data_IF_690060306888
#
_entry.id   IF_690060306888
#
_cell.length_a   1.000
_cell.length_b   1.000
_cell.length_c   1.000
_cell.angle_alpha   90.00
_cell.angle_beta   90.00
_cell.angle_gamma   90.00
#
_symmetry.space_group_name_H-M   'P 1'
#
loop_
_entity.id
_entity.type
_entity.pdbx_description
1 polymer ?
#
# COMPACT_ATOMS: atom_id res chain seq x y z
N UNK A 1 10.91 -18.84 -6.70
CA UNK A 1 9.40 -19.05 -7.23
C UNK A 1 9.30 -20.15 -6.88
N UNK A 2 9.08 -21.06 -6.65
CA UNK A 2 8.78 -22.56 -5.84
C UNK A 2 8.07 -22.24 -4.58
N UNK A 3 8.97 -21.48 -3.48
CA UNK A 3 8.55 -21.54 -2.13
C UNK A 3 7.51 -20.58 -1.71
N UNK A 4 7.68 -19.47 -2.76
CA UNK A 4 6.37 -18.05 -2.99
C UNK A 4 4.67 -18.58 -3.48
N UNK A 5 4.74 -19.65 -4.42
CA UNK A 5 3.26 -19.74 -5.10
C UNK A 5 3.00 -21.55 -3.94
N UNK A 6 3.99 -22.02 -2.60
CA UNK A 6 3.84 -22.72 -2.10
C UNK A 6 3.50 -21.84 -0.28
N UNK A 7 3.53 -20.72 -0.53
CA UNK A 7 3.06 -20.34 0.30
C UNK A 7 1.85 -19.35 0.23
N UNK A 8 1.07 -19.02 -0.92
CA UNK A 8 -0.10 -18.96 -1.46
C UNK A 8 -1.53 -19.95 -1.12
N UNK A 9 -0.54 -20.69 -1.80
CA UNK A 9 -1.63 -22.28 -2.00
C UNK A 9 -1.82 -22.33 0.15
N UNK A 10 -0.61 -22.20 0.83
CA UNK A 10 -0.73 -22.55 2.11
C UNK A 10 -2.25 -21.52 3.04
N UNK A 11 -1.79 -20.32 2.41
CA UNK A 11 -2.74 -19.42 2.98
C UNK A 11 -4.20 -19.48 2.51
N UNK A 12 -4.22 -20.25 0.96
CA UNK A 12 -5.85 -20.36 0.66
C UNK A 12 -6.44 -21.65 1.37
N UNK A 13 -5.21 -22.35 1.39
CA UNK A 13 -5.83 -23.69 2.27
C UNK A 13 -6.36 -23.28 3.75
N UNK A 14 -5.49 -22.24 4.52
CA UNK A 14 -5.87 -21.81 5.85
C UNK A 14 -7.21 -21.05 5.95
N UNK A 15 -7.58 -20.20 5.04
CA UNK A 15 -9.03 -19.54 4.69
C UNK A 15 -10.23 -21.03 4.65
N UNK A 16 -9.50 -21.83 3.80
CA UNK A 16 -11.36 -22.44 3.56
C UNK A 16 -10.89 -23.80 4.71
N UNK A 17 -10.05 -24.16 5.41
CA UNK A 17 -10.10 -24.88 6.69
C UNK A 17 -10.58 -23.91 7.60
N UNK A 18 -10.44 -22.73 7.77
CA UNK A 18 -10.76 -21.77 8.58
C UNK A 18 -11.93 -21.61 8.81
N UNK A 19 -12.51 -21.24 7.48
CA UNK A 19 -14.00 -21.41 7.65
C UNK A 19 -14.61 -22.80 7.80
N UNK A 20 -14.58 -23.32 7.44
CA UNK A 20 -14.82 -25.22 7.56
C UNK A 20 -14.75 -25.48 9.12
N UNK A 21 -13.95 -25.07 9.82
CA UNK A 21 -13.35 -24.97 11.20
C UNK A 21 -14.93 -24.28 11.85
N UNK A 22 -15.29 -22.81 11.32
CA UNK A 22 -15.94 -22.01 11.96
C UNK A 22 -17.78 -22.61 12.06
N UNK A 23 -17.71 -23.58 11.34
CA UNK A 23 -18.60 -24.88 10.88
C UNK A 23 -19.11 -25.84 12.30
N UNK A 24 -17.97 -26.36 12.99
CA UNK A 24 -17.75 -26.96 13.73
C UNK A 24 -18.02 -26.57 15.11
N UNK A 25 -19.03 -27.35 16.04
CA UNK A 25 -19.55 -26.93 16.58
C UNK A 25 -18.88 -26.70 18.35
N UNK A 26 -17.53 -26.70 18.11
CA UNK A 26 -16.44 -27.10 19.23
C UNK A 26 -15.75 -25.63 19.67
N UNK A 27 -16.25 -25.18 20.85
CA UNK A 27 -15.82 -23.87 21.66
C UNK A 27 -14.56 -23.97 21.75
N UNK A 28 -13.36 -25.07 21.59
CA UNK A 28 -12.14 -25.12 22.05
C UNK A 28 -11.14 -24.18 20.85
N UNK A 29 -12.10 -24.47 19.36
CA UNK A 29 -12.23 -23.88 18.12
C UNK A 29 -11.82 -22.18 18.22
N UNK A 30 -12.86 -21.67 18.87
CA UNK A 30 -13.14 -20.28 19.01
C UNK A 30 -12.18 -19.58 19.99
N UNK A 31 -12.04 -20.28 21.27
CA UNK A 31 -10.90 -19.88 22.24
C UNK A 31 -9.69 -19.50 21.66
N UNK A 32 -9.26 -20.51 20.76
CA UNK A 32 -7.70 -20.83 20.47
C UNK A 32 -7.89 -19.61 19.53
N UNK A 33 -8.86 -19.08 18.03
CA UNK A 33 -9.23 -18.27 17.24
C UNK A 33 -8.75 -16.81 18.44
N UNK A 34 -9.28 -16.31 19.64
CA UNK A 34 -9.62 -15.34 20.33
C UNK A 34 -7.78 -15.13 20.82
N UNK A 35 -7.53 -16.06 21.27
CA UNK A 35 -6.04 -15.49 22.05
C UNK A 35 -4.97 -15.78 21.00
N UNK A 36 -5.23 -16.82 19.68
CA UNK A 36 -4.04 -16.81 18.87
C UNK A 36 -3.72 -15.30 17.49
N UNK A 37 -5.31 -14.67 17.73
CA UNK A 37 -5.87 -13.55 16.82
C UNK A 37 -5.09 -12.68 17.83
N UNK A 38 -5.25 -12.48 19.01
CA UNK A 38 -4.53 -11.56 19.92
C UNK A 38 -3.20 -11.30 19.85
N UNK A 39 -2.61 -12.85 19.93
CA UNK A 39 -1.01 -12.54 20.01
C UNK A 39 -0.68 -11.75 18.49
N UNK A 40 -1.10 -12.62 16.94
CA UNK A 40 -0.59 -11.89 15.98
C UNK A 40 -1.11 -10.03 16.01
N UNK A 41 -2.32 -9.87 16.24
CA UNK A 41 -2.18 -8.26 16.75
C UNK A 41 -1.42 -7.71 17.36
N UNK A 42 -0.82 -8.31 18.69
CA UNK A 42 0.66 -7.78 19.03
C UNK A 42 1.61 -7.74 18.90
N UNK A 43 1.82 -8.19 17.95
CA UNK A 43 2.80 -8.71 16.62
C UNK A 43 2.71 -7.37 15.44
N UNK A 44 1.43 -7.23 14.80
CA UNK A 44 1.10 -5.63 14.24
C UNK A 44 1.54 -4.56 14.79
N UNK A 45 1.00 -4.60 16.27
CA UNK A 45 1.12 -3.29 17.29
C UNK A 45 2.64 -2.88 17.21
N UNK A 46 3.25 -3.86 17.53
CA UNK A 46 4.82 -3.84 17.96
C UNK A 46 5.70 -3.32 16.56
N UNK A 47 5.50 -3.63 15.19
CA UNK A 47 6.14 -3.36 14.04
C UNK A 47 5.31 -2.01 13.62
N UNK A 48 4.44 -1.21 14.51
CA UNK A 48 3.50 -0.39 13.50
C UNK A 48 4.31 0.56 13.72
N UNK A 49 4.42 1.26 14.13
CA UNK A 49 5.00 2.83 14.72
C UNK A 49 6.79 2.80 14.00
N UNK A 50 7.71 2.04 14.63
CA UNK A 50 8.90 2.36 13.89
C UNK A 50 8.80 1.55 12.31
N UNK A 51 8.04 1.17 11.68
CA UNK A 51 7.81 0.60 10.42
C UNK A 51 7.41 1.79 9.58
N UNK A 52 6.68 2.89 10.32
CA UNK A 52 6.12 4.19 9.41
C UNK A 52 7.30 5.01 9.19
N UNK A 53 7.57 5.24 10.60
CA UNK A 53 8.79 6.51 10.75
C UNK A 53 9.82 5.98 9.60
N UNK A 54 10.47 5.00 9.87
CA UNK A 54 11.57 4.32 9.05
C UNK A 54 11.28 4.21 7.17
N UNK A 55 10.02 3.89 7.21
CA UNK A 55 9.42 4.12 5.78
C UNK A 55 9.45 5.19 5.47
N UNK A 56 8.93 6.17 5.75
CA UNK A 56 8.61 7.41 5.42
C UNK A 56 10.63 7.90 5.36
N UNK A 57 11.12 8.37 5.99
CA UNK A 57 12.42 8.85 5.59
C UNK A 57 13.42 8.45 4.69
N UNK A 58 13.08 6.61 5.06
CA UNK A 58 13.49 6.21 3.65
C UNK A 58 13.32 6.45 2.44
N UNK A 59 12.05 6.12 2.39
CA UNK A 59 11.45 7.07 1.13
C UNK A 59 11.84 8.33 0.68
N UNK A 60 12.21 9.33 1.33
CA UNK A 60 11.66 10.76 0.94
C UNK A 60 13.41 10.92 0.74
N UNK A 61 14.97 10.41 1.75
CA UNK A 61 16.13 10.25 1.38
C UNK A 61 16.59 9.62 -0.13
N UNK A 62 15.52 7.93 -0.17
CA UNK A 62 15.88 7.74 -1.59
C UNK A 62 15.57 8.51 -2.64
N UNK A 63 14.84 9.65 -2.89
CA UNK A 63 14.49 10.44 -3.94
C UNK A 63 15.38 11.20 -4.81
N UNK A 64 16.45 11.65 -3.38
CA UNK A 64 17.19 12.36 -3.98
C UNK A 64 18.92 12.08 -4.70
N UNK A 65 19.14 10.61 -4.17
CA UNK A 65 20.05 10.16 -4.51
C UNK A 65 19.90 9.96 -6.57
N UNK A 66 18.87 9.59 -6.71
CA UNK A 66 18.11 9.24 -8.27
C UNK A 66 18.22 11.22 -8.67
N UNK A 67 18.55 11.99 -8.25
CA UNK A 67 18.61 13.61 -8.88
C UNK A 67 19.64 13.98 -9.66
N UNK A 68 20.82 12.99 -9.41
CA UNK A 68 22.09 13.18 -10.10
C UNK A 68 21.84 12.93 -11.85
N UNK A 69 20.77 12.11 -11.81
CA UNK A 69 20.66 11.56 -13.78
C UNK A 69 19.81 12.57 -14.23
N UNK A 70 19.95 12.80 -15.52
CA UNK A 70 19.83 13.31 -16.30
C UNK A 70 18.28 12.95 -16.90
N UNK A 71 17.36 13.68 -16.66
CA UNK A 71 15.72 13.53 -17.66
C UNK A 71 15.30 12.70 -17.38
N UNK A 72 15.16 11.26 -17.82
CA UNK A 72 14.86 9.93 -17.56
C UNK A 72 13.93 9.96 -15.98
N UNK A 73 14.90 10.16 -15.15
CA UNK A 73 14.48 9.84 -14.17
C UNK A 73 13.38 10.90 -13.46
N UNK A 74 13.76 12.16 -13.69
CA UNK A 74 12.34 13.10 -13.38
C UNK A 74 11.49 12.80 -13.77
N UNK A 75 11.21 12.46 -15.36
CA UNK A 75 10.15 12.10 -16.07
C UNK A 75 9.59 10.71 -15.22
N UNK A 76 10.01 9.67 -14.72
CA UNK A 76 9.68 8.80 -14.25
C UNK A 76 9.05 8.99 -13.29
N UNK A 77 9.69 9.77 -11.85
CA UNK A 77 9.18 10.41 -10.70
C UNK A 77 8.10 10.94 -10.66
N UNK A 78 8.03 11.72 -11.78
CA UNK A 78 6.91 12.84 -11.94
C UNK A 78 5.77 11.89 -12.20
N UNK A 79 6.04 10.54 -13.24
CA UNK A 79 4.26 9.93 -13.27
C UNK A 79 3.85 9.02 -12.58
N UNK A 80 5.03 8.45 -11.73
CA UNK A 80 4.83 7.35 -10.58
C UNK A 80 4.37 8.46 -9.50
N UNK A 81 4.84 9.28 -9.13
CA UNK A 81 3.95 9.99 -7.77
C UNK A 81 2.41 10.33 -8.14
N UNK A 82 2.61 11.40 -9.82
CA UNK A 82 1.04 11.47 -10.30
C UNK A 82 0.07 9.99 -10.02
N UNK A 83 0.38 8.97 -10.74
CA UNK A 83 -0.88 7.70 -11.14
C UNK A 83 -0.30 7.33 -9.51
N UNK A 84 0.17 7.36 -8.45
CA UNK A 84 0.14 6.82 -6.93
C UNK A 84 -0.91 7.63 -6.26
N UNK A 85 -0.82 9.23 -6.40
CA UNK A 85 -1.78 9.98 -6.26
C UNK A 85 -3.00 9.97 -6.78
N UNK A 86 -2.91 9.75 -7.62
CA UNK A 86 -4.44 9.81 -8.34
C UNK A 86 -4.98 8.52 -7.96
N UNK A 87 -4.73 7.23 -7.71
CA UNK A 87 -4.94 5.79 -7.29
C UNK A 87 -5.34 6.21 -5.67
N UNK A 88 -5.30 6.85 -5.09
CA UNK A 88 -4.81 7.21 -3.84
C UNK A 88 -6.68 7.99 -3.88
N UNK A 89 -6.29 9.12 -4.49
CA UNK A 89 -7.58 9.64 -4.85
C UNK A 89 -8.94 8.85 -5.30
N UNK A 90 -9.02 8.41 -6.20
CA UNK A 90 -9.92 7.60 -6.58
C UNK A 90 -10.20 6.76 -5.57
N UNK A 91 -9.46 5.76 -4.45
CA UNK A 91 -9.82 5.32 -3.19
C UNK A 91 -10.71 5.98 -2.09
N UNK A 92 -10.00 7.06 -2.24
CA UNK A 92 -11.00 8.16 -1.49
C UNK A 92 -12.00 7.99 -1.66
N UNK A 93 -12.49 8.65 -3.20
CA UNK A 93 -13.68 8.95 -3.94
C UNK A 93 -14.46 7.85 -3.83
N UNK A 94 -14.04 6.19 -3.72
CA UNK A 94 -15.07 5.77 -3.86
C UNK A 94 -15.50 5.21 -2.02
N UNK A 95 -14.82 5.48 -0.91
CA UNK A 95 -14.94 5.20 -0.61
C UNK A 95 -15.52 6.03 0.50
N UNK A 96 -15.75 7.39 -0.20
CA UNK A 96 -16.94 7.87 0.24
C UNK A 96 -18.33 7.61 -0.27
N UNK A 97 -18.17 7.29 -1.59
CA UNK A 97 -19.32 6.89 -2.96
C UNK A 97 -19.67 5.57 -2.05
N UNK A 98 -19.27 4.20 -1.37
CA UNK A 98 -19.56 3.13 -1.54
C UNK A 98 -20.05 3.45 -0.10
N UNK A 99 -19.44 3.79 1.06
CA UNK A 99 -19.67 4.46 2.67
C UNK A 99 -19.09 2.71 3.11
N UNK A 100 -18.35 1.70 2.96
CA UNK A 100 -18.31 0.21 3.57
C UNK A 100 -18.49 0.03 4.87
N UNK A 101 -18.58 1.40 5.74
CA UNK A 101 -18.57 1.19 7.26
C UNK A 101 -19.75 1.55 7.56
N UNK A 102 -21.02 2.05 7.37
CA UNK A 102 -22.05 2.76 7.88
C UNK A 102 -22.65 1.78 8.30
N UNK A 103 -23.00 0.40 8.38
CA UNK A 103 -23.75 -0.63 8.98
C UNK A 103 -22.20 -1.21 10.05
N UNK A 104 -21.07 -0.69 10.04
CA UNK A 104 -20.46 -1.28 11.02
C UNK A 104 -20.42 -0.65 12.44
N UNK A 105 -21.36 0.07 12.50
CA UNK A 105 -21.53 0.90 14.15
C UNK A 105 -22.51 -0.01 14.82
N UNK A 106 -22.73 -1.46 14.61
CA UNK A 106 -23.26 -2.00 16.00
C UNK A 106 -22.21 -2.38 16.64
N UNK A 107 -21.12 -2.30 16.74
CA UNK A 107 -20.13 -1.86 17.78
C UNK A 107 -19.13 -0.91 18.70
N UNK A 108 -20.36 -0.59 18.95
CA UNK A 108 -20.09 0.18 20.15
C UNK A 108 -21.03 0.92 21.33
N UNK A 109 -21.48 0.57 22.61
CA UNK A 109 -21.83 1.12 23.55
C UNK A 109 -20.14 1.52 24.17
N UNK A 110 -19.07 2.08 23.78
CA UNK A 110 -18.22 2.62 23.84
C UNK A 110 -18.76 4.30 24.17
N UNK A 111 -19.04 4.86 25.16
CA UNK A 111 -18.99 6.45 25.37
C UNK A 111 -18.03 6.39 24.55
N UNK A 112 -17.47 6.61 23.91
CA UNK A 112 -16.62 7.73 22.80
C UNK A 112 -16.90 9.27 23.26
N UNK A 113 -16.11 9.94 24.12
CA UNK A 113 -16.15 11.16 24.45
C UNK A 113 -16.45 11.93 23.24
N UNK A 114 -17.29 12.49 23.07
CA UNK A 114 -18.31 13.74 21.87
C UNK A 114 -16.06 14.01 21.46
N UNK A 115 -16.20 13.63 20.42
CA UNK A 115 -14.81 13.64 19.56
C UNK A 115 -15.21 15.34 19.24
N UNK A 116 -14.71 16.44 20.01
CA UNK A 116 -15.06 17.86 19.88
C UNK A 116 -15.16 17.81 18.37
N UNK A 117 -15.73 18.93 17.82
CA UNK A 117 -15.72 19.22 16.26
C UNK A 117 -13.97 20.12 16.45
N UNK A 118 -13.43 19.31 15.08
CA UNK A 118 -12.09 19.26 15.32
C UNK A 118 -11.61 20.82 14.38
N UNK A 119 -12.07 21.50 14.96
CA UNK A 119 -11.73 22.96 14.10
C UNK A 119 -10.31 22.44 13.14
N UNK A 120 -10.57 23.15 12.19
CA UNK A 120 -9.12 23.10 10.83
C UNK A 120 -8.10 23.12 11.87
N UNK A 121 -7.80 24.20 12.86
CA UNK A 121 -6.71 24.63 13.38
C UNK A 121 -5.93 23.37 14.54
N UNK A 122 -7.37 23.31 15.10
CA UNK A 122 -7.15 21.92 16.11
C UNK A 122 -6.69 20.49 15.15
N UNK A 123 -7.16 20.23 14.19
CA UNK A 123 -6.05 19.43 13.57
C UNK A 123 -5.07 19.76 13.01
N UNK A 124 -4.48 20.72 12.24
CA UNK A 124 -3.07 21.54 11.79
C UNK A 124 -2.46 21.61 13.24
N UNK A 125 -3.09 21.39 14.25
CA UNK A 125 -1.85 21.93 15.80
C UNK A 125 -1.73 19.98 16.59
N UNK A 126 -2.53 19.31 15.97
CA UNK A 126 -2.23 17.95 15.93
C UNK A 126 -1.51 16.92 15.37
N UNK A 127 -0.82 17.79 14.01
CA UNK A 127 -0.15 17.22 13.13
C UNK A 127 1.29 17.48 13.59
N UNK A 128 1.62 18.94 14.39
CA UNK A 128 2.68 19.20 15.11
C UNK A 128 3.31 18.43 16.37
N UNK A 129 3.73 17.35 16.67
CA UNK A 129 3.71 17.09 18.27
C UNK A 129 4.71 17.84 19.36
N UNK A 130 4.85 17.74 20.25
CA UNK A 130 5.02 19.03 20.99
C UNK A 130 6.78 18.64 21.46
N UNK A 131 6.63 17.21 21.35
CA UNK A 131 8.08 16.89 21.48
C UNK A 131 8.55 15.25 20.84
N UNK A 132 9.45 14.88 20.28
CA UNK A 132 9.84 13.92 19.32
C UNK A 132 9.02 12.57 19.74
N UNK A 133 9.35 12.15 21.27
CA UNK A 133 8.99 11.08 22.03
C UNK A 133 7.50 10.45 21.92
N UNK A 134 6.90 12.00 22.36
CA UNK A 134 5.41 12.07 22.67
C UNK A 134 4.81 11.07 21.18
N UNK A 135 4.79 11.79 20.14
CA UNK A 135 4.53 11.17 18.77
C UNK A 135 4.58 9.42 18.92
N UNK A 136 5.25 9.10 19.34
CA UNK A 136 5.13 7.58 19.47
C UNK A 136 4.56 6.81 20.96
N UNK A 137 5.06 7.55 21.73
CA UNK A 137 4.55 7.39 23.25
C UNK A 137 2.59 7.39 23.20
N UNK A 138 2.55 8.25 22.26
CA UNK A 138 0.61 8.39 22.27
C UNK A 138 0.22 7.99 21.46
N UNK A 139 1.04 6.94 20.23
CA UNK A 139 0.68 6.74 19.04
C UNK A 139 -0.25 7.70 18.36
N UNK A 140 0.47 9.00 17.59
CA UNK A 140 0.18 9.68 16.73
C UNK A 140 0.77 9.71 15.33
N UNK A 141 0.17 9.08 14.29
CA UNK A 141 0.58 8.97 12.75
C UNK A 141 1.00 9.86 12.43
N UNK A 142 -0.35 11.03 12.42
CA UNK A 142 0.67 12.44 11.78
C UNK A 142 1.75 13.03 12.14
N UNK A 143 2.04 12.95 13.75
CA UNK A 143 2.70 13.96 14.23
C UNK A 143 4.17 12.25 13.73
N UNK A 144 4.36 11.35 13.68
CA UNK A 144 5.44 10.46 13.37
C UNK A 144 5.64 10.59 12.08
N UNK A 145 4.50 10.60 11.48
CA UNK A 145 5.11 10.90 9.56
C UNK A 145 5.02 12.50 9.11
N UNK A 146 4.56 13.61 9.96
CA UNK A 146 5.32 14.73 10.19
C UNK A 146 6.50 14.94 10.33
N UNK A 147 6.98 14.29 11.24
CA UNK A 147 8.49 13.98 12.14
C UNK A 147 9.45 13.39 11.08
N UNK A 148 8.57 12.20 10.35
CA UNK A 148 9.47 11.56 9.25
C UNK A 148 10.11 12.45 8.68
N UNK A 149 8.88 12.73 7.67
CA UNK A 149 8.81 13.31 6.33
C UNK A 149 9.90 14.72 6.50
N UNK A 150 10.07 15.87 7.55
CA UNK A 150 11.03 16.49 7.98
C UNK A 150 11.95 15.91 8.17
N UNK A 151 12.30 15.04 8.92
CA UNK A 151 13.73 14.46 9.32
C UNK A 151 14.09 14.10 7.63
N UNK A 152 13.58 13.13 6.52
CA UNK A 152 14.10 12.89 5.66
C UNK A 152 14.22 14.17 4.37
N UNK A 153 13.36 15.47 4.58
CA UNK A 153 13.88 16.38 3.90
C UNK A 153 15.43 17.03 4.42
N UNK A 154 15.44 17.29 5.75
CA UNK A 154 16.31 17.83 6.26
C UNK A 154 17.70 16.90 6.24
N UNK A 155 17.77 15.60 5.94
CA UNK A 155 18.95 14.74 5.52
C UNK A 155 18.74 15.06 4.18
N UNK A 156 18.55 15.59 2.98
CA UNK A 156 18.33 15.42 1.73
C UNK A 156 19.67 17.07 1.60
N UNK A 157 19.13 17.90 2.60
CA UNK A 157 19.73 19.28 2.80
C UNK A 157 21.36 19.44 3.33
N UNK A 158 21.76 18.28 3.60
CA UNK A 158 23.08 18.34 4.09
C UNK A 158 24.35 17.58 3.20
N UNK A 159 25.13 17.91 3.45
CA UNK A 159 26.44 17.91 2.73
C UNK A 159 26.35 16.11 2.22
N UNK A 160 27.05 16.06 1.01
CA UNK A 160 26.62 14.59 0.65
C UNK A 160 26.96 13.49 1.47
N UNK A 161 28.35 13.55 2.03
CA UNK A 161 29.06 12.66 2.54
C UNK A 161 27.84 12.29 4.07
N UNK A 162 27.11 13.40 4.75
CA UNK A 162 26.23 13.63 5.90
C UNK A 162 25.02 12.32 4.94
N UNK A 163 24.35 13.21 4.02
CA UNK A 163 23.37 12.29 3.64
C UNK A 163 23.32 11.42 3.03
N UNK A 164 24.48 10.99 2.12
CA UNK A 164 24.31 9.28 2.50
C UNK A 164 24.75 8.33 3.20
N UNK A 165 25.53 9.18 4.28
CA UNK A 165 25.18 7.94 5.61
C UNK A 165 24.38 7.84 5.93
N UNK A 166 23.20 8.79 6.16
CA UNK A 166 22.34 8.76 7.12
C UNK A 166 20.93 8.30 6.59
N UNK A 167 21.01 8.56 4.81
CA UNK A 167 19.97 7.75 4.24
C UNK A 167 20.13 6.37 4.00
N UNK A 168 21.55 5.96 3.79
CA UNK A 168 22.14 4.59 4.58
C UNK A 168 21.79 3.50 5.46
N UNK A 169 22.04 4.51 6.34
CA UNK A 169 21.73 4.08 7.64
C UNK A 169 20.25 4.06 8.12
N UNK A 170 19.12 4.71 7.47
CA UNK A 170 18.25 4.58 7.84
C UNK A 170 17.14 3.54 6.94
N UNK A 171 17.96 3.18 5.39
CA UNK A 171 17.71 2.46 4.84
C UNK A 171 17.90 1.11 5.10
N UNK A 172 18.78 0.68 5.54
CA UNK A 172 19.07 -0.45 6.30
C UNK A 172 18.32 -0.68 7.66
N UNK A 173 18.11 0.20 8.40
CA UNK A 173 17.31 0.02 9.56
C UNK A 173 16.20 -0.57 9.51
N UNK A 174 15.66 0.48 8.14
CA UNK A 174 14.21 0.00 7.50
C UNK A 174 13.96 -1.72 7.12
N UNK A 175 14.85 -2.20 6.39
CA UNK A 175 15.48 -3.32 5.89
C UNK A 175 15.26 -4.30 6.70
N UNK A 176 16.18 -3.79 7.81
CA UNK A 176 16.47 -4.99 8.64
C UNK A 176 14.64 -5.30 9.46
N UNK A 177 14.16 -4.06 9.99
CA UNK A 177 12.55 -4.26 10.62
C UNK A 177 11.68 -5.10 9.52
N UNK A 178 11.95 -5.12 8.41
CA UNK A 178 10.90 -5.62 7.22
C UNK A 178 11.60 -7.55 7.03
N UNK A 179 12.71 -7.41 7.39
CA UNK A 179 13.21 -8.80 7.56
C UNK A 179 12.80 -9.60 8.95
N UNK A 180 12.46 -8.82 10.15
CA UNK A 180 12.11 -8.86 10.99
C UNK A 180 10.52 -9.57 10.74
N UNK A 181 9.61 -8.97 9.86
CA UNK A 181 8.45 -9.25 9.79
C UNK A 181 8.04 -10.09 8.79
N UNK A 182 9.10 -10.57 7.85
CA UNK A 182 9.35 -11.88 7.52
C UNK A 182 9.48 -13.27 8.31
N UNK A 183 9.43 -12.95 9.93
CA UNK A 183 9.56 -14.18 10.34
C UNK A 183 8.13 -14.44 11.02
N UNK A 184 7.11 -13.46 11.23
CA UNK A 184 5.81 -12.87 11.02
C UNK A 184 4.83 -13.95 9.90
N UNK A 185 5.32 -13.35 8.93
CA UNK A 185 5.08 -13.62 7.44
C UNK A 185 4.99 -15.44 7.28
N UNK A 186 6.09 -16.42 7.55
CA UNK A 186 6.39 -17.45 8.01
C UNK A 186 4.79 -18.20 8.91
N UNK A 187 4.57 -17.65 10.03
CA UNK A 187 3.48 -17.42 11.03
C UNK A 187 2.07 -17.46 10.33
N UNK A 188 2.11 -16.60 9.44
CA UNK A 188 0.83 -16.31 8.15
C UNK A 188 -0.15 -17.29 8.13
N UNK A 189 -0.21 -18.37 7.79
CA UNK A 189 -1.00 -19.49 7.41
C UNK A 189 -1.46 -19.70 8.64
N UNK A 190 -0.87 -19.73 9.51
CA UNK A 190 -1.63 -20.19 11.25
C UNK A 190 -2.57 -18.76 11.94
N UNK A 191 -2.25 -17.29 11.06
CA UNK A 191 -3.16 -16.18 11.09
C UNK A 191 -3.76 -16.39 10.65
N UNK A 192 -3.94 -16.40 9.50
CA UNK A 192 -4.62 -17.09 8.38
C UNK A 192 -5.93 -17.71 8.82
N UNK A 193 -5.70 -18.99 9.24
CA UNK A 193 -6.65 -19.79 9.96
C UNK A 193 -7.28 -19.18 11.06
N UNK A 194 -6.97 -19.03 12.04
CA UNK A 194 -7.57 -18.35 13.49
C UNK A 194 -8.39 -16.99 12.86
N UNK A 195 -8.31 -16.12 11.65
CA UNK A 195 -8.80 -15.14 11.12
C UNK A 195 -10.39 -15.52 10.07
N UNK A 196 -9.97 -16.68 9.48
CA UNK A 196 -10.80 -17.20 8.80
C UNK A 196 -11.97 -18.24 10.05
N UNK A 197 -11.87 -18.06 10.93
CA UNK A 197 -12.48 -18.75 11.94
C UNK A 197 -13.39 -17.71 11.92
N UNK A 198 -12.77 -16.60 12.66
CA UNK A 198 -13.51 -15.13 13.29
C UNK A 198 -14.40 -14.91 12.09
N UNK A 199 -13.62 -14.92 10.98
CA UNK A 199 -14.64 -14.22 9.67
C UNK A 199 -15.80 -15.18 9.74
N UNK A 200 -15.75 -16.68 9.39
CA UNK A 200 -16.61 -17.55 9.78
C UNK A 200 -17.61 -17.34 10.65
N UNK A 201 -17.27 -17.22 12.06
CA UNK A 201 -18.19 -16.72 12.80
C UNK A 201 -19.13 -15.75 12.50
N UNK A 202 -18.48 -14.39 12.06
CA UNK A 202 -19.63 -13.29 11.33
C UNK A 202 -20.64 -13.69 10.47
N UNK A 203 -20.15 -14.12 9.59
CA UNK A 203 -20.83 -15.06 8.52
C UNK A 203 -22.06 -15.57 9.18
N UNK A 204 -22.25 -15.84 10.25
CA UNK A 204 -23.05 -17.09 11.11
C UNK A 204 -24.30 -15.64 11.84
N UNK A 205 -23.49 -14.91 12.41
CA UNK A 205 -24.62 -13.58 13.40
C UNK A 205 -24.15 -12.47 13.69
N UNK A 206 -23.67 -12.27 12.36
CA UNK A 206 -23.85 -10.48 12.04
C UNK A 206 -23.40 -10.26 10.90
N UNK A 207 -24.76 -10.28 10.03
CA UNK A 207 -24.86 -9.93 8.63
C UNK A 207 -24.32 -8.76 8.30
N UNK A 208 -24.65 -7.73 9.57
CA UNK A 208 -24.31 -6.11 9.42
C UNK A 208 -22.47 -5.89 8.64
N UNK A 209 -21.87 -6.50 10.04
CA UNK A 209 -20.62 -6.56 9.79
C UNK A 209 -20.16 -7.34 8.17
N UNK A 210 -20.70 -7.87 7.77
CA UNK A 210 -20.34 -8.86 6.79
C UNK A 210 -20.80 -8.33 5.21
N UNK A 211 -21.77 -7.55 5.47
CA UNK A 211 -22.13 -6.53 4.64
C UNK A 211 -21.16 -5.44 4.32
N UNK A 212 -20.64 -4.85 5.58
CA UNK A 212 -19.55 -3.63 5.74
C UNK A 212 -18.42 -4.38 5.16
N UNK A 213 -17.78 -5.80 5.18
CA UNK A 213 -16.86 -5.73 4.94
C UNK A 213 -16.77 -6.40 2.90
N UNK A 214 -17.53 -7.23 3.17
CA UNK A 214 -18.21 -7.18 1.01
C UNK A 214 -18.33 -5.79 0.72
N UNK A 215 -18.82 -4.31 1.15
CA UNK A 215 -18.72 -3.33 0.63
C UNK A 215 -17.05 -2.93 0.80
N UNK A 216 -17.00 -2.51 1.97
CA UNK A 216 -15.18 -2.79 1.47
C UNK A 216 -14.20 -3.23 0.62
N UNK A 217 -14.64 -4.65 0.59
CA UNK A 217 -14.28 -5.48 -0.44
C UNK A 217 -14.27 -4.97 -1.87
N UNK A 218 -15.61 -4.58 -1.89
CA UNK A 218 -15.96 -4.26 -3.28
C UNK A 218 -15.34 -2.90 -3.70
N UNK A 219 -15.27 -1.95 -2.57
CA UNK A 219 -14.30 -0.52 -2.76
C UNK A 219 -12.70 -0.59 -3.18
N UNK A 220 -11.93 -1.37 -2.53
CA UNK A 220 -10.96 -1.82 -2.55
C UNK A 220 -10.49 -2.39 -4.36
N UNK A 221 -11.01 -3.53 -4.65
CA UNK A 221 -10.54 -3.88 -5.76
C UNK A 221 -11.60 -2.77 -6.77
N UNK A 222 -12.48 -2.47 -6.73
CA UNK A 222 -13.01 -1.10 -7.60
C UNK A 222 -12.46 -0.03 -8.07
N UNK A 223 -11.39 0.32 -6.81
CA UNK A 223 -10.16 1.07 -7.02
C UNK A 223 -9.33 0.96 -7.99
N UNK A 224 -8.77 -0.49 -7.77
CA UNK A 224 -7.74 -1.03 -8.24
C UNK A 224 -7.94 -0.96 -10.10
N UNK A 225 -9.41 -1.80 -9.88
CA UNK A 225 -10.04 -2.04 -11.44
C UNK A 225 -10.22 -0.39 -12.12
N UNK A 226 -10.48 0.37 -11.50
CA UNK A 226 -10.44 2.03 -12.05
C UNK A 226 -9.34 2.38 -12.65
N UNK A 227 -8.52 2.27 -11.81
CA UNK A 227 -7.06 2.57 -11.85
C UNK A 227 -6.29 2.43 -12.97
N UNK A 228 -6.57 1.02 -13.21
CA UNK A 228 -6.02 -0.12 -13.93
C UNK A 228 -6.85 -0.08 -15.25
N UNK A 229 -8.23 0.18 -15.43
CA UNK A 229 -9.31 0.16 -17.11
C UNK A 229 -9.09 1.39 -17.01
N UNK A 230 -9.28 2.57 -16.81
CA UNK A 230 -9.65 3.82 -17.01
C UNK A 230 -8.53 4.62 -16.86
N UNK A 231 -8.08 4.91 -15.98
CA UNK A 231 -6.83 6.41 -15.76
C UNK A 231 -5.79 5.79 -16.45
N UNK A 232 -5.39 4.73 -16.36
CA UNK A 232 -3.99 4.39 -16.79
C UNK A 232 -4.05 4.21 -18.83
N UNK A 233 -5.05 4.04 -19.27
CA UNK A 233 -5.13 3.47 -20.69
C UNK A 233 -5.76 5.08 -20.79
N UNK A 234 -6.69 6.19 -20.19
CA UNK A 234 -6.72 7.38 -20.36
C UNK A 234 -5.17 8.48 -20.82
N UNK A 235 -4.10 8.07 -19.25
CA UNK A 235 -3.27 8.36 -19.46
C UNK A 235 -2.14 8.23 -20.61
N UNK A 236 -1.89 6.91 -21.36
CA UNK A 236 -1.66 5.72 -22.31
C UNK A 236 -2.22 6.83 -23.42
N UNK A 237 -3.51 6.76 -23.72
CA UNK A 237 -4.21 7.39 -25.03
C UNK A 237 -3.83 8.89 -25.33
N UNK A 238 -4.23 9.48 -24.31
CA UNK A 238 -3.56 10.70 -24.01
C UNK A 238 -1.84 11.01 -24.93
N UNK A 239 -0.97 10.33 -24.50
CA UNK A 239 0.22 10.21 -25.13
C UNK A 239 0.57 9.31 -26.29
N UNK A 240 -0.97 9.26 -27.02
CA UNK A 240 -1.02 8.56 -27.97
C UNK A 240 -0.20 7.10 -28.05
N UNK A 241 -0.04 6.60 -26.95
CA UNK A 241 0.08 5.18 -27.07
C UNK A 241 -1.23 4.10 -26.86
N UNK A 242 -1.20 3.39 -27.30
CA UNK A 242 -2.30 2.55 -27.31
C UNK A 242 -2.26 0.90 -26.32
N UNK A 243 -3.65 1.62 -25.55
CA UNK A 243 -3.55 0.71 -24.24
C UNK A 243 -3.09 -1.01 -24.23
N UNK A 244 -4.34 -1.32 -25.61
CA UNK A 244 -4.22 -2.44 -25.56
C UNK A 244 -3.46 -3.17 -26.46
N UNK A 245 -2.52 -2.79 -26.98
CA UNK A 245 -1.70 -3.10 -27.57
C UNK A 245 -0.39 -3.15 -26.40
N UNK A 246 -0.12 -2.29 -25.66
CA UNK A 246 0.33 -2.21 -24.51
C UNK A 246 0.17 -3.56 -23.60
N UNK A 247 -0.78 -3.74 -23.19
CA UNK A 247 -1.59 -4.38 -22.49
C UNK A 247 -1.43 -6.31 -22.84
N UNK A 248 -1.33 -6.23 -24.31
CA UNK A 248 -1.34 -7.19 -24.77
C UNK A 248 -0.12 -7.94 -24.52
N UNK A 249 1.10 -6.87 -25.12
CA UNK A 249 2.43 -7.39 -25.23
C UNK A 249 2.79 -7.64 -23.89
N UNK A 250 2.18 -7.00 -22.86
CA UNK A 250 2.50 -7.36 -21.25
C UNK A 250 2.25 -8.18 -20.52
N UNK A 251 1.26 -8.82 -20.83
CA UNK A 251 0.35 -10.08 -20.40
C UNK A 251 1.21 -10.86 -19.56
N UNK A 252 2.14 -11.58 -20.28
CA UNK A 252 2.76 -12.77 -19.57
C UNK A 252 3.55 -11.94 -18.34
N UNK A 253 3.97 -11.26 -18.19
CA UNK A 253 4.64 -10.29 -17.15
C UNK A 253 2.97 -10.00 -15.82
N UNK A 254 2.17 -9.47 -16.60
CA UNK A 254 0.84 -8.89 -15.63
C UNK A 254 0.49 -10.17 -15.29
N UNK A 255 0.22 -11.24 -15.95
CA UNK A 255 -0.21 -13.07 -15.37
C UNK A 255 0.73 -13.43 -14.40
N UNK A 256 1.88 -13.36 -14.71
CA UNK A 256 3.27 -13.46 -13.58
C UNK A 256 3.03 -12.75 -12.08
N UNK A 257 2.79 -11.55 -12.49
CA UNK A 257 2.88 -10.53 -11.21
C UNK A 257 1.28 -10.54 -10.38
N UNK A 258 0.02 -10.71 -10.94
CA UNK A 258 -0.94 -11.72 -10.41
C UNK A 258 -0.69 -12.55 -9.87
N UNK A 259 -0.31 -13.87 -10.28
CA UNK A 259 -0.20 -15.11 -9.10
C UNK A 259 1.02 -15.06 -8.29
N UNK A 260 1.87 -14.19 -8.82
CA UNK A 260 3.40 -14.59 -7.91
C UNK A 260 3.30 -13.13 -6.47
N UNK A 261 2.48 -12.39 -6.62
CA UNK A 261 2.28 -11.29 -6.12
C UNK A 261 3.71 -10.84 -5.81
N UNK A 262 4.25 -9.94 -6.41
CA UNK A 262 5.46 -9.67 -6.58
C UNK A 262 5.88 -9.20 -7.54
N UNK A 263 5.78 -7.35 -7.71
CA UNK A 263 6.42 -6.93 -8.94
C UNK A 263 8.24 -7.70 -8.74
N UNK A 264 9.29 -7.00 -8.14
CA UNK A 264 10.45 -7.89 -8.41
C UNK A 264 10.68 -9.00 -8.69
N UNK A 265 9.67 -9.82 -8.02
CA UNK A 265 10.33 -11.09 -8.74
C UNK A 265 9.38 -10.91 -10.70
N UNK A 266 8.81 -10.67 -11.09
CA UNK A 266 8.34 -10.54 -12.15
C UNK A 266 8.78 -9.66 -13.13
N UNK A 267 9.92 -8.65 -12.26
CA UNK A 267 10.99 -7.89 -13.50
C UNK A 267 11.34 -8.50 -14.66
N UNK A 268 12.15 -9.48 -14.64
CA UNK A 268 12.72 -9.98 -15.47
C UNK A 268 11.73 -10.21 -16.90
N UNK A 269 10.30 -10.97 -16.79
CA UNK A 269 9.42 -10.82 -17.70
C UNK A 269 9.43 -9.82 -18.14
N UNK A 270 8.98 -8.69 -16.80
CA UNK A 270 8.46 -7.03 -17.36
C UNK A 270 9.40 -6.74 -18.63
N UNK A 271 11.29 -6.67 -17.98
CA UNK A 271 11.90 -6.33 -18.99
C UNK A 271 11.85 -6.64 -20.34
N UNK A 272 11.55 -8.47 -20.06
CA UNK A 272 11.41 -9.13 -21.48
C UNK A 272 10.06 -8.50 -22.37
N UNK A 273 9.05 -8.94 -21.78
CA UNK A 273 7.88 -8.39 -22.67
C UNK A 273 8.43 -6.85 -23.60
N UNK A 274 8.58 -5.84 -22.30
CA UNK A 274 8.53 -4.77 -22.65
C UNK A 274 9.53 -4.25 -24.29
N UNK A 275 10.79 -4.70 -23.96
CA UNK A 275 11.80 -4.60 -25.30
C UNK A 275 11.45 -5.79 -26.35
N UNK A 276 10.88 -7.02 -26.19
CA UNK A 276 10.51 -7.47 -27.34
C UNK A 276 9.19 -7.35 -27.92
N UNK A 277 7.81 -7.18 -27.14
CA UNK A 277 6.69 -7.28 -27.53
C UNK A 277 6.52 -6.06 -28.08
N UNK A 278 6.78 -5.23 -26.91
CA UNK A 278 6.06 -3.59 -27.43
C UNK A 278 7.47 -2.78 -28.27
N UNK A 279 8.94 -3.19 -27.72
CA UNK A 279 9.82 -2.57 -28.85
C UNK A 279 9.96 -1.32 -27.93
N UNK A 280 10.07 -1.32 -26.60
CA UNK A 280 10.70 0.06 -25.74
C UNK A 280 12.27 -0.13 -25.63
N UNK A 281 12.97 1.18 -25.84
CA UNK A 281 14.26 1.15 -26.10
C UNK A 281 14.85 0.04 -24.39
N UNK A 282 15.68 -0.31 -25.09
CA UNK A 282 16.58 -1.01 -23.79
C UNK A 282 17.21 -0.11 -22.87
N UNK A 283 17.82 1.08 -23.13
CA UNK A 283 17.79 2.13 -22.05
C UNK A 283 16.54 2.40 -21.32
N UNK A 284 15.71 2.82 -21.59
CA UNK A 284 14.58 3.16 -21.06
C UNK A 284 14.07 2.10 -20.03
N UNK A 285 13.74 1.14 -20.42
CA UNK A 285 13.30 -0.31 -19.68
C UNK A 285 14.35 -0.63 -19.07
N UNK A 286 15.73 -1.03 -19.07
CA UNK A 286 16.35 -0.92 -18.07
C UNK A 286 17.23 -0.63 -16.64
N UNK A 287 16.42 1.08 -17.03
CA UNK A 287 16.26 2.20 -16.15
C UNK A 287 15.21 2.18 -15.63
N UNK A 288 14.13 2.63 -16.00
CA UNK A 288 12.75 2.60 -15.83
C UNK A 288 12.27 1.31 -14.44
N UNK A 289 12.20 0.10 -15.10
CA UNK A 289 10.94 -0.75 -14.25
C UNK A 289 12.02 -1.04 -12.98
N UNK A 290 13.28 -1.32 -12.97
CA UNK A 290 13.66 -1.47 -11.39
C UNK A 290 13.40 -0.38 -10.51
N UNK A 291 13.10 0.95 -11.31
CA UNK A 291 13.17 1.95 -10.24
C UNK A 291 11.88 1.79 -9.96
N UNK A 292 10.59 1.86 -11.21
CA UNK A 292 9.22 1.44 -10.94
C UNK A 292 9.17 0.24 -10.04
N UNK A 293 9.29 -0.52 -10.21
CA UNK A 293 8.95 -1.63 -8.88
C UNK A 293 9.31 -1.62 -7.72
N UNK A 294 9.87 -0.51 -7.13
CA UNK A 294 10.27 -0.02 -5.50
C UNK A 294 9.32 1.10 -5.48
N UNK A 295 9.06 1.87 -6.57
CA UNK A 295 8.60 3.54 -5.93
C UNK A 295 7.22 3.56 -6.51
N UNK A 296 6.83 2.96 -7.64
CA UNK A 296 5.17 3.01 -7.92
C UNK A 296 3.86 1.72 -7.62
N UNK A 297 3.44 2.42 -6.50
CA UNK A 297 2.82 1.48 -5.67
C UNK A 297 1.15 1.95 -5.69
N UNK A 298 0.82 2.06 -7.20
CA UNK A 298 -0.75 2.76 -7.16
C UNK A 298 -1.80 2.13 -6.14
N UNK A 299 -1.58 0.29 -6.41
CA UNK A 299 -2.82 -0.52 -5.83
C UNK A 299 -2.22 0.04 -4.19
N UNK A 300 -1.07 -0.22 -3.89
CA UNK A 300 -1.00 -0.33 -2.22
C UNK A 300 -1.79 1.16 -1.91
N UNK A 301 -1.17 2.20 -2.34
CA UNK A 301 -1.56 3.64 -1.86
C UNK A 301 -3.43 3.53 -2.06
N UNK A 302 -3.95 2.94 -2.66
CA UNK A 302 -5.53 2.90 -2.70
C UNK A 302 -5.97 2.24 -1.41
N UNK A 303 -5.43 0.79 -1.59
CA UNK A 303 -5.43 -0.10 -0.06
C UNK A 303 -5.11 0.19 1.04
N UNK A 304 -4.12 1.14 1.23
CA UNK A 304 -3.89 1.88 2.64
C UNK A 304 -4.45 2.60 2.67
N UNK A 305 -4.95 3.30 1.79
CA UNK A 305 -5.76 4.61 2.48
C UNK A 305 -6.99 4.03 2.29
N UNK A 306 -8.14 3.22 1.77
CA UNK A 306 -9.65 2.75 1.89
C UNK A 306 -9.16 2.11 3.02
N UNK A 307 -8.55 1.38 3.36
CA UNK A 307 -8.27 -0.07 4.68
C UNK A 307 -7.98 0.57 5.95
N UNK A 308 -7.26 1.72 5.89
CA UNK A 308 -7.69 2.65 7.17
C UNK A 308 -8.46 3.79 7.35
N UNK A 309 -9.28 3.91 6.31
CA UNK A 309 -10.11 5.03 6.73
C UNK A 309 -11.47 4.05 7.17
N UNK A 310 -11.48 2.49 6.34
CA UNK A 310 -12.75 1.54 6.33
C UNK A 310 -12.14 1.16 7.72
N UNK A 311 -11.29 0.30 8.94
CA UNK A 311 -11.10 0.27 9.60
C UNK A 311 -11.42 1.55 11.08
N UNK A 312 -10.82 2.64 10.58
CA UNK A 312 -11.36 3.33 11.92
C UNK A 312 -12.63 4.25 11.56
N UNK A 313 -13.18 4.04 10.52
CA UNK A 313 -14.62 4.14 10.22
C UNK A 313 -15.58 3.37 11.47
N UNK A 314 -15.15 2.09 11.18
CA UNK A 314 -15.35 0.62 11.41
C UNK A 314 -15.45 0.86 13.60
N UNK A 315 -14.96 1.86 13.91
CA UNK A 315 -14.91 2.07 15.75
C UNK A 315 -15.17 3.67 15.47
N UNK A 316 -16.37 4.11 14.66
CA UNK A 316 -16.52 5.57 14.94
C UNK A 316 -15.78 6.69 14.73
N UNK A 317 -14.37 6.69 14.10
CA UNK A 317 -13.60 7.79 13.45
C UNK A 317 -14.73 8.05 12.47
N UNK A 318 -14.99 9.57 12.35
CA UNK A 318 -15.27 10.00 11.28
C UNK A 318 -14.44 10.96 10.38
N UNK A 319 -14.16 10.98 9.06
CA UNK A 319 -13.29 11.95 8.72
C UNK A 319 -14.15 12.77 7.64
N UNK A 320 -13.62 14.33 7.88
CA UNK A 320 -14.27 15.40 6.91
C UNK A 320 -13.20 14.84 5.96
N UNK A 321 -14.07 15.94 4.60
CA UNK A 321 -13.18 15.69 3.88
C UNK A 321 -11.85 16.42 3.62
N UNK A 322 -11.73 17.78 4.29
CA UNK A 322 -10.33 18.25 4.58
C UNK A 322 -9.52 17.15 5.70
N UNK A 323 -9.89 16.58 6.64
CA UNK A 323 -9.06 15.31 6.91
C UNK A 323 -8.38 14.45 6.10
N UNK A 324 -9.22 13.89 4.88
CA UNK A 324 -8.87 12.90 3.96
C UNK A 324 -7.38 13.52 3.35
N UNK A 325 -7.24 14.75 2.93
CA UNK A 325 -6.46 15.56 2.34
C UNK A 325 -4.82 14.72 2.74
N UNK A 326 -4.54 15.07 4.04
CA UNK A 326 -3.32 14.47 4.25
C UNK A 326 -3.03 12.79 4.38
N UNK A 327 -4.30 12.50 4.78
CA UNK A 327 -4.10 10.56 4.50
C UNK A 327 -4.19 10.26 2.95
N UNK A 328 -4.55 11.37 2.13
CA UNK A 328 -4.25 11.24 0.42
C UNK A 328 -2.34 10.86 0.25
N UNK A 329 -1.79 12.09 0.78
CA UNK A 329 -0.87 12.07 1.07
C UNK A 329 0.18 11.15 1.77
N UNK A 330 0.28 10.87 2.83
CA UNK A 330 0.61 10.04 3.83
C UNK A 330 0.58 8.30 3.51
N UNK A 331 -0.97 8.01 3.02
CA UNK A 331 -0.97 7.05 2.02
C UNK A 331 0.11 6.77 0.85
N UNK A 332 -0.09 7.51 -0.16
CA UNK A 332 1.04 7.87 -1.16
C UNK A 332 2.44 7.30 -0.77
N UNK A 333 3.27 8.42 0.27
CA UNK A 333 4.45 8.13 0.77
C UNK A 333 4.74 6.73 1.42
N UNK A 334 3.85 6.36 1.75
CA UNK A 334 3.87 4.99 2.79
C UNK A 334 3.87 3.64 1.51
N UNK A 335 2.79 4.02 0.89
CA UNK A 335 3.09 3.20 -0.11
C UNK A 335 4.01 3.47 -1.09
N UNK A 336 4.62 4.21 -1.14
CA UNK A 336 6.41 4.30 -1.89
C UNK A 336 7.37 3.75 -1.23
N UNK A 337 7.55 3.84 0.15
CA UNK A 337 8.11 3.15 0.94
C UNK A 337 7.93 1.49 1.45
N UNK A 338 7.26 1.01 0.73
CA UNK A 338 6.71 -0.49 0.38
C UNK A 338 7.84 -1.07 -0.26
N UNK A 339 8.86 -1.27 0.11
CA UNK A 339 10.56 -1.40 -0.89
C UNK A 339 9.80 -3.62 -1.21
N UNK A 340 9.20 -3.39 -2.09
CA UNK A 340 8.77 -4.59 -2.85
C UNK A 340 8.78 -5.73 -1.27
N UNK A 341 8.54 -5.77 -0.90
CA UNK A 341 8.35 -7.05 0.40
C UNK A 341 6.84 -7.84 0.79
N UNK A 342 6.75 -8.88 0.72
CA UNK A 342 5.59 -9.30 0.87
C UNK A 342 4.66 -8.66 1.87
N UNK A 343 3.35 -8.46 1.18
CA UNK A 343 2.35 -8.16 2.52
C UNK A 343 2.69 -6.84 3.21
N UNK A 344 3.42 -5.90 2.14
CA UNK A 344 3.81 -4.16 2.76
C UNK A 344 3.09 -3.47 3.25
N UNK A 345 1.76 -3.48 2.28
CA UNK A 345 0.75 -2.73 2.11
C UNK A 345 -0.17 -2.71 3.54
N UNK A 346 -0.06 -4.15 3.53
CA UNK A 346 -1.03 -4.93 4.24
C UNK A 346 -0.12 -4.29 6.30
N UNK A 347 1.00 -4.78 6.43
CA UNK A 347 2.07 -3.83 7.46
C UNK A 347 2.04 -2.35 7.83
N UNK A 348 2.12 -2.04 6.45
CA UNK A 348 2.44 -0.69 7.07
C UNK A 348 0.66 0.16 6.99
N UNK A 349 -0.42 -0.65 6.80
CA UNK A 349 -1.86 -0.26 6.75
C UNK A 349 -1.73 -0.48 8.64
N UNK A 350 -1.57 -1.45 8.65
CA UNK A 350 -1.46 -1.77 10.43
C UNK A 350 -0.58 -1.05 10.98
N UNK A 351 0.62 -0.59 10.35
CA UNK A 351 1.46 0.68 11.39
C UNK A 351 0.21 1.62 11.28
N UNK A 352 -0.09 2.48 10.38
CA UNK A 352 -1.01 3.48 10.16
C UNK A 352 -2.25 3.44 11.58
N UNK A 353 -3.00 1.94 11.79
CA UNK A 353 -4.23 2.20 12.67
C UNK A 353 -3.56 2.00 13.99
N UNK A 354 -2.31 1.13 14.42
CA UNK A 354 -1.94 1.31 15.51
C UNK A 354 -1.26 2.97 15.93
N UNK A 355 -0.65 3.33 15.35
CA UNK A 355 -0.07 4.84 15.59
C UNK A 355 -1.77 5.82 15.58
N UNK A 356 -2.48 4.94 15.03
CA UNK A 356 -3.61 6.01 15.63
C UNK A 356 -4.97 5.68 16.52
N UNK A 357 -3.95 4.89 17.43
CA UNK A 357 -5.05 3.80 19.01
C UNK A 357 -6.61 3.26 18.11
N UNK A 358 -6.19 3.15 16.74
CA UNK A 358 -7.40 1.89 16.80
C UNK A 358 -7.13 0.71 16.80
N UNK A 359 -7.65 0.01 16.75
CA UNK A 359 -7.91 -1.89 17.00
C UNK A 359 -8.15 -2.41 16.05
N UNK A 360 -7.08 -3.75 15.81
CA UNK A 360 -6.50 -4.09 14.99
C UNK A 360 -7.62 -5.36 14.70
N UNK A 361 -8.63 -5.71 15.19
CA UNK A 361 -9.17 -6.47 14.89
C UNK A 361 -10.26 -6.61 13.46
N UNK A 362 -10.76 -5.64 13.21
CA UNK A 362 -11.09 -5.58 12.23
C UNK A 362 -9.93 -5.20 10.90
N UNK A 363 -8.87 -4.83 11.19
CA UNK A 363 -8.00 -5.27 10.37
C UNK A 363 -7.50 -6.93 10.16
N UNK A 364 -7.34 -7.54 11.09
CA UNK A 364 -7.31 -8.79 10.79
C UNK A 364 -8.00 -9.56 10.46
N UNK A 365 -9.54 -9.10 10.80
CA UNK A 365 -10.87 -9.55 9.69
C UNK A 365 -10.30 -9.57 8.12
N UNK A 366 -9.87 -8.51 7.71
CA UNK A 366 -9.40 -8.42 6.22
C UNK A 366 -8.29 -9.20 6.14
N UNK A 367 -7.33 -9.97 6.63
CA UNK A 367 -6.21 -10.27 6.31
C UNK A 367 -6.96 -11.91 5.65
N UNK A 368 -7.26 -12.78 5.89
CA UNK A 368 -7.70 -13.80 4.70
C UNK A 368 -8.29 -13.05 3.09
N UNK A 369 -9.09 -12.29 3.20
CA UNK A 369 -9.25 -11.50 1.92
C UNK A 369 -7.99 -10.52 1.03
N UNK A 370 -6.86 -10.62 2.13
CA UNK A 370 -5.82 -9.72 1.98
C UNK A 370 -4.95 -10.64 0.40
N UNK A 371 -4.71 -11.51 0.49
CA UNK A 371 -4.25 -12.69 -0.56
C UNK A 371 -4.72 -12.63 -1.51
N UNK A 372 -5.46 -12.22 -1.83
CA UNK A 372 -6.41 -11.86 -3.39
C UNK A 372 -6.41 -10.13 -3.67
N UNK A 373 -6.74 -9.16 -3.06
CA UNK A 373 -5.86 -7.94 -2.77
C UNK A 373 -4.57 -7.76 -3.19
N UNK A 374 -3.63 -8.16 -2.73
CA UNK A 374 -2.69 -8.28 -3.10
C UNK A 374 -1.73 -8.78 -4.44
N UNK A 375 -2.49 -10.14 -4.70
CA UNK A 375 -2.50 -10.54 -6.68
C UNK A 375 -3.06 -9.33 -7.28
N UNK A 376 -3.99 -8.71 -6.95
CA UNK A 376 -4.64 -7.48 -8.04
C UNK A 376 -3.57 -6.38 -7.59
N UNK A 377 -3.34 -6.06 -6.69
CA UNK A 377 -2.38 -4.64 -6.80
C UNK A 377 -0.89 -5.04 -6.77
N UNK A 378 -0.76 -6.26 -6.91
CA UNK A 378 1.10 -6.24 -7.73
C UNK A 378 0.03 -6.31 -8.90
N UNK A 379 -0.44 -6.71 -9.71
CA UNK A 379 -0.80 -7.12 -10.84
C UNK A 379 -1.17 -5.39 -11.82
N UNK A 380 -1.78 -4.63 -10.84
CA UNK A 380 -2.05 -2.93 -11.18
C UNK A 380 -0.52 -2.10 -10.96
N UNK A 381 0.51 -2.89 -10.22
CA UNK A 381 1.68 -1.93 -9.87
C UNK A 381 2.43 -2.46 -11.55
N UNK A 382 2.39 -3.33 -11.67
CA UNK A 382 3.49 -3.86 -13.01
C UNK A 382 2.82 -3.33 -14.10
N UNK A 383 1.65 -3.48 -14.49
CA UNK A 383 0.78 -2.34 -15.88
C UNK A 383 0.84 -1.25 -15.14
N UNK A 384 1.10 -0.27 -14.42
CA UNK A 384 1.57 1.12 -14.07
C UNK A 384 2.89 1.39 -14.31
N UNK A 385 4.01 0.43 -14.03
CA UNK A 385 5.00 0.52 -14.35
C UNK A 385 5.58 0.10 -15.76
N UNK A 386 4.58 -0.83 -16.31
CA UNK A 386 4.78 -0.79 -17.88
C UNK A 386 4.12 0.59 -18.61
N UNK A 387 3.10 0.91 -18.42
CA UNK A 387 2.59 2.24 -19.01
C UNK A 387 3.48 3.58 -18.90
N UNK A 388 4.15 3.61 -17.71
CA UNK A 388 4.88 4.86 -17.39
C UNK A 388 6.09 4.38 -18.31
N UNK A 389 6.65 3.29 -18.46
CA UNK A 389 7.69 2.98 -18.92
C UNK A 389 7.69 3.59 -20.43
N UNK A 390 6.52 2.87 -21.13
CA UNK A 390 6.42 3.50 -22.35
C UNK A 390 5.93 5.53 -22.50
N UNK A 391 5.24 5.70 -21.66
CA UNK A 391 5.25 7.42 -22.12
C UNK A 391 6.59 8.01 -22.08
N UNK A 392 7.27 7.48 -20.93
CA UNK A 392 8.74 8.14 -20.67
C UNK A 392 9.90 7.44 -22.08
N UNK A 393 9.48 6.54 -22.69
CA UNK A 393 10.63 5.70 -23.66
C UNK A 393 9.73 6.82 -25.27
N UNK A 394 8.57 7.42 -25.19
CA UNK A 394 7.88 7.78 -26.45
C UNK A 394 8.35 9.50 -25.92
N UNK A 395 8.28 10.11 -24.92
CA UNK A 395 8.72 11.53 -24.95
C UNK A 395 10.22 11.76 -24.98
N UNK A 396 10.87 10.60 -24.80
CA UNK A 396 12.38 11.05 -24.70
C UNK A 396 12.33 10.48 -26.51
N UNK A 397 12.29 9.74 -26.98
CA UNK A 397 12.42 9.68 -28.36
C UNK A 397 11.46 10.84 -29.13
N UNK A 398 10.84 11.67 -28.69
CA UNK A 398 9.99 12.87 -29.45
C UNK A 398 11.05 14.27 -28.89
N UNK A 399 11.71 14.33 -27.47
CA UNK A 399 12.70 15.30 -27.07
C UNK A 399 14.24 15.04 -28.34
N UNK A 400 14.60 14.05 -28.76
CA UNK A 400 15.40 13.65 -29.63
C UNK A 400 15.06 13.94 -31.23
N UNK A 401 14.07 13.75 -31.28
CA UNK A 401 13.58 13.88 -32.81
C UNK A 401 12.77 15.81 -33.34
N UNK A 402 13.15 16.41 -31.82
CA UNK A 402 12.81 18.23 -32.35
C UNK A 402 14.46 18.28 -32.70
N UNK A 403 14.09 18.57 -34.39
CA UNK A 403 15.31 19.20 -34.67
C UNK A 403 15.85 21.07 -33.97
N UNK A 404 16.99 20.91 -33.34
CA UNK A 404 17.47 22.25 -32.58
C UNK A 404 17.33 23.39 -33.90
N UNK A 405 16.06 23.90 -33.85
CA UNK A 405 15.40 25.01 -34.83
C UNK A 405 16.53 26.25 -34.32
N UNK A 406 17.38 26.52 -34.89
CA UNK A 406 18.34 27.70 -34.69
C UNK A 406 17.29 28.82 -35.11
N UNK A 407 17.40 29.75 -33.35
CA UNK A 407 18.45 31.06 -33.92
C UNK A 407 18.63 31.48 -32.39
#
# INVERSE_FOLDING_TARGET
>A
MKLKLTSSFGNFAALLLGVIASLLPFPFIFQAADHITDVFINFLQLLGPPIIFLSIIATVTNMNSLSEAKVLVRKILKYTLLTTLIAATIGAGLFFFIRPAELSHAHTLIETPTSPIITYLSFVKSIIPSNFAEAFLKDNVLGIAFIATILGVSILQLKETQKELLSSFFQALFQTLLKISTGIIKLLPIGVFFFSVKLGQILQQNASEMHSLLMYTICVISANLIQGFIVLPIILKRKGISPLKLAKAMMPALTTAFFTKSSSATLPLSLQCSKSNFKISEKTANFSFPLCSIINMNGCAAFILITTLFVSASYGVTFSVMQILPWIFISTLAAIGNAGVPMGCYFLTSALLVAMNVPLHVLGMILPLYAFFDMVETCLNVWSDSSITAIVDKEIKESQAEPVQAT
#
